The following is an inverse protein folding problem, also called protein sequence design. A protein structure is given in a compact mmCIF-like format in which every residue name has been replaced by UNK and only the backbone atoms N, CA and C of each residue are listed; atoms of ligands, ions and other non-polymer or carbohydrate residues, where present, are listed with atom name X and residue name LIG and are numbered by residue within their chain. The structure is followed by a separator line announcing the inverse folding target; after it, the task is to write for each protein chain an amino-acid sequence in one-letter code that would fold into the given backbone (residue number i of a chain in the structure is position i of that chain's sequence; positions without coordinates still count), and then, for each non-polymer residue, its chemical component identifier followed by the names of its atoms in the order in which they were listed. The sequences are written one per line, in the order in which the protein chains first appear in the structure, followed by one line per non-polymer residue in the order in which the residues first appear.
data_IF_358279277134
#
_entry.id   IF_358279277134
#
_cell.length_a   1.000
_cell.length_b   1.000
_cell.length_c   1.000
_cell.angle_alpha   90.00
_cell.angle_beta   90.00
_cell.angle_gamma   90.00
#
_symmetry.space_group_name_H-M   'P 1'
#
loop_
_entity.id
_entity.type
_entity.pdbx_description
1 polymer ?
#
# COMPACT_ATOMS: atom_id res chain seq x y z
N UNK A 1 24.18 -27.58 -2.01
CA UNK A 1 25.71 -27.55 -2.53
C UNK A 1 26.16 -26.21 -2.60
N UNK A 2 27.65 -26.06 -2.04
CA UNK A 2 27.84 -24.60 -2.93
C UNK A 2 28.70 -25.01 -4.15
N UNK A 3 28.46 -23.86 -4.68
CA UNK A 3 28.65 -23.57 -6.24
C UNK A 3 29.98 -22.94 -6.66
N UNK A 4 30.91 -23.62 -8.06
CA UNK A 4 31.74 -22.44 -8.61
C UNK A 4 31.03 -21.04 -8.97
N UNK A 5 31.30 -19.85 -8.81
CA UNK A 5 31.25 -18.87 -9.38
C UNK A 5 30.83 -19.29 -11.50
N UNK A 6 30.97 -20.34 -11.75
CA UNK A 6 31.12 -20.92 -12.89
C UNK A 6 29.80 -21.54 -13.09
N UNK A 7 29.78 -22.78 -12.26
CA UNK A 7 28.45 -23.43 -12.18
C UNK A 7 27.28 -23.36 -11.71
N UNK A 8 27.91 -21.74 -10.81
CA UNK A 8 26.53 -20.63 -10.66
C UNK A 8 25.80 -19.86 -11.92
N UNK A 9 26.81 -19.62 -12.54
CA UNK A 9 26.44 -18.57 -13.57
C UNK A 9 25.84 -19.77 -14.80
N UNK A 10 26.31 -21.14 -15.22
CA UNK A 10 25.65 -21.92 -15.69
C UNK A 10 24.13 -22.64 -15.50
N UNK A 11 24.15 -22.91 -13.67
CA UNK A 11 23.18 -22.80 -13.52
C UNK A 11 21.58 -21.64 -13.46
N UNK A 12 22.05 -20.67 -13.08
CA UNK A 12 21.68 -19.53 -13.87
C UNK A 12 21.17 -19.52 -15.48
N UNK A 13 21.82 -19.45 -15.95
CA UNK A 13 21.37 -19.69 -17.47
C UNK A 13 20.79 -21.33 -18.01
N UNK A 14 20.70 -22.01 -17.38
CA UNK A 14 19.58 -23.19 -16.79
C UNK A 14 18.03 -22.83 -17.39
N UNK A 15 18.08 -21.86 -16.03
CA UNK A 15 16.95 -21.46 -16.05
C UNK A 15 16.14 -20.19 -17.11
N UNK A 16 16.42 -20.24 -18.17
CA UNK A 16 16.20 -19.08 -18.91
C UNK A 16 15.83 -17.90 -18.73
N UNK A 17 15.90 -16.83 -17.72
CA UNK A 17 15.32 -16.19 -17.01
C UNK A 17 15.14 -14.82 -17.80
N UNK A 18 15.73 -14.88 -19.18
CA UNK A 18 15.49 -13.90 -20.31
C UNK A 18 14.16 -14.04 -20.89
N UNK A 19 13.38 -15.57 -20.93
CA UNK A 19 12.16 -15.63 -21.65
C UNK A 19 11.27 -15.85 -20.78
N UNK A 20 9.84 -15.27 -20.88
CA UNK A 20 8.33 -15.83 -20.05
C UNK A 20 8.22 -16.69 -20.15
N UNK A 21 8.40 -17.66 -20.46
CA UNK A 21 8.28 -19.30 -20.51
C UNK A 21 9.61 -19.74 -19.39
N UNK A 22 10.62 -19.17 -19.63
CA UNK A 22 11.67 -19.92 -18.51
C UNK A 22 11.39 -19.32 -17.27
N UNK A 23 11.03 -17.77 -16.83
CA UNK A 23 10.60 -17.26 -16.26
C UNK A 23 8.99 -17.98 -15.08
N UNK A 24 8.15 -18.32 -15.58
CA UNK A 24 7.14 -19.08 -15.31
C UNK A 24 7.71 -20.23 -14.98
N UNK A 25 7.83 -20.83 -15.77
CA UNK A 25 8.77 -22.68 -15.41
C UNK A 25 9.24 -21.88 -14.30
N UNK A 26 10.53 -21.65 -13.75
CA UNK A 26 10.93 -21.06 -12.66
C UNK A 26 10.37 -20.86 -11.89
N UNK A 27 9.30 -19.83 -11.32
CA UNK A 27 8.46 -19.68 -10.45
C UNK A 27 7.18 -20.81 -10.36
N UNK A 28 7.13 -21.91 -11.14
CA UNK A 28 6.09 -23.27 -10.51
C UNK A 28 7.88 -24.05 -9.47
N UNK A 29 8.80 -24.02 -10.40
CA UNK A 29 9.31 -24.89 -9.69
C UNK A 29 9.95 -23.96 -8.22
N UNK A 30 9.91 -22.71 -8.03
CA UNK A 30 10.03 -22.23 -6.93
C UNK A 30 8.89 -21.98 -5.67
N UNK A 31 7.57 -22.33 -6.16
CA UNK A 31 6.36 -22.56 -5.52
C UNK A 31 6.07 -23.90 -5.16
N UNK A 32 6.75 -24.57 -5.90
CA UNK A 32 6.52 -26.32 -5.51
C UNK A 32 7.59 -26.84 -4.16
N UNK A 33 8.42 -25.74 -4.57
CA UNK A 33 10.30 -25.72 -3.07
C UNK A 33 9.76 -25.43 -2.43
N UNK A 34 9.21 -24.04 -2.18
CA UNK A 34 9.00 -23.33 -0.69
C UNK A 34 7.56 -23.51 -0.03
N UNK A 35 6.96 -25.07 -0.73
CA UNK A 35 5.15 -25.45 -0.64
C UNK A 35 5.55 -25.93 0.77
N UNK A 36 6.49 -27.22 0.95
CA UNK A 36 6.84 -27.68 2.27
C UNK A 36 7.71 -26.95 3.12
N UNK A 37 8.22 -25.77 2.63
CA UNK A 37 9.07 -25.05 4.09
C UNK A 37 8.23 -24.75 5.17
N UNK A 38 8.86 -24.71 6.27
CA UNK A 38 8.73 -23.50 7.62
C UNK A 38 8.82 -22.18 6.99
N UNK A 39 7.68 -21.32 7.74
CA UNK A 39 7.97 -20.12 7.75
C UNK A 39 7.77 -19.46 9.22
N UNK A 40 8.48 -18.43 9.60
CA UNK A 40 8.36 -17.61 10.74
C UNK A 40 7.32 -16.90 10.95
N UNK A 41 6.40 -17.16 11.97
CA UNK A 41 5.31 -16.69 12.49
C UNK A 41 5.04 -14.92 11.72
N UNK A 42 6.00 -14.33 12.47
CA UNK A 42 5.80 -13.13 11.89
C UNK A 42 7.47 -12.13 11.34
N UNK A 43 7.36 -11.23 11.10
CA UNK A 43 8.80 -10.78 11.15
C UNK A 43 8.59 -9.92 12.03
N UNK A 44 9.77 -9.58 13.40
CA UNK A 44 9.21 -8.63 14.05
C UNK A 44 10.50 -8.79 15.36
N UNK A 45 10.59 -7.26 15.50
CA UNK A 45 11.98 -6.94 15.89
C UNK A 45 12.75 -5.81 16.74
N UNK A 46 12.26 -5.35 17.96
CA UNK A 46 11.97 -6.38 19.32
C UNK A 46 11.15 -5.68 20.68
N UNK A 47 9.73 -4.42 20.13
CA UNK A 47 9.13 -4.48 21.48
C UNK A 47 8.04 -4.22 21.21
N UNK A 48 7.74 -3.02 22.61
CA UNK A 48 6.64 -4.21 23.35
C UNK A 48 5.13 -2.74 23.46
N UNK A 49 3.61 -3.34 23.04
CA UNK A 49 3.60 -4.70 22.89
C UNK A 49 2.67 -4.66 21.58
N UNK A 50 2.98 -4.07 20.49
CA UNK A 50 2.65 -3.99 19.14
C UNK A 50 1.25 -4.91 18.52
N UNK A 51 0.95 -5.14 17.32
CA UNK A 51 -0.09 -5.69 16.85
C UNK A 51 0.43 -5.35 15.41
N UNK A 52 1.29 -6.18 14.63
CA UNK A 52 2.19 -5.83 13.48
C UNK A 52 2.05 -6.58 12.05
N UNK A 53 3.02 -5.93 11.31
CA UNK A 53 2.96 -6.32 9.96
C UNK A 53 3.53 -5.41 9.32
N UNK A 54 4.96 -5.83 8.53
CA UNK A 54 5.91 -6.79 9.48
C UNK A 54 7.06 -6.18 10.20
N UNK A 55 7.40 -5.16 10.91
CA UNK A 55 8.16 -4.50 11.98
C UNK A 55 8.10 -3.63 12.72
N UNK A 56 8.85 -3.89 13.87
CA UNK A 56 8.81 -3.26 14.91
C UNK A 56 10.18 -2.75 15.52
N UNK A 57 9.66 -1.52 16.58
CA UNK A 57 11.05 -1.03 17.63
C UNK A 57 10.58 -0.13 18.90
N UNK A 58 9.40 -0.45 19.22
CA UNK A 58 8.34 1.13 19.90
C UNK A 58 7.60 0.12 21.04
N UNK A 59 6.47 1.36 21.54
CA UNK A 59 5.42 0.98 22.07
C UNK A 59 4.62 2.17 22.35
N UNK A 60 3.16 2.31 23.01
CA UNK A 60 2.67 1.09 22.47
C UNK A 60 1.10 1.51 21.67
N UNK A 61 1.04 0.80 21.11
CA UNK A 61 0.05 1.24 19.46
C UNK A 61 -1.25 -0.01 19.29
N UNK A 62 -1.71 0.56 18.70
CA UNK A 62 -3.39 -0.34 18.93
C UNK A 62 -4.21 0.24 17.64
N UNK A 63 -3.82 -0.46 16.26
CA UNK A 63 -3.91 -2.02 15.73
C UNK A 63 -2.80 -1.75 14.02
N UNK A 64 -1.93 -2.72 13.73
CA UNK A 64 -1.08 -2.36 13.00
C UNK A 64 -0.73 -3.48 11.91
N UNK A 65 -0.57 -3.08 10.64
CA UNK A 65 -0.08 -3.88 9.62
C UNK A 65 0.56 -2.58 8.20
N UNK A 66 1.23 -1.61 8.22
CA UNK A 66 1.73 -0.91 9.52
C UNK A 66 2.79 -0.51 10.32
N UNK A 67 3.50 -0.12 11.12
CA UNK A 67 5.79 0.20 10.63
C UNK A 67 5.94 0.62 11.71
N UNK A 68 7.53 0.84 12.27
CA UNK A 68 7.43 1.15 13.54
C UNK A 68 8.75 1.90 13.81
N UNK A 69 9.14 2.83 14.23
CA UNK A 69 10.13 3.78 15.07
C UNK A 69 8.79 4.32 15.74
N UNK A 70 7.33 4.41 15.17
CA UNK A 70 6.23 5.40 15.84
C UNK A 70 5.93 4.81 17.16
N UNK A 71 5.60 5.14 18.02
CA UNK A 71 5.56 5.17 19.52
C UNK A 71 3.83 5.57 19.80
N UNK A 72 2.96 4.84 20.27
CA UNK A 72 1.63 5.15 20.58
C UNK A 72 1.03 5.50 19.24
N UNK A 73 0.45 4.73 18.59
CA UNK A 73 -0.48 5.23 17.27
C UNK A 73 -2.28 4.00 17.49
N UNK A 74 -2.85 4.38 16.41
CA UNK A 74 -4.24 3.93 16.07
C UNK A 74 -4.69 4.05 14.84
N UNK A 75 -5.54 2.89 14.14
CA UNK A 75 -5.82 2.73 12.58
C UNK A 75 -5.06 3.51 11.67
N UNK A 76 -4.13 2.85 11.19
CA UNK A 76 -3.06 3.33 10.33
C UNK A 76 -3.25 2.37 8.99
N UNK A 77 -2.81 2.63 7.96
CA UNK A 77 -2.07 1.97 6.62
C UNK A 77 -0.69 2.38 6.60
N UNK A 78 0.76 2.60 7.11
CA UNK A 78 2.00 2.67 6.50
C UNK A 78 2.46 3.87 6.98
N UNK A 79 2.59 4.57 8.02
CA UNK A 79 3.06 5.22 8.99
C UNK A 79 4.77 5.82 8.78
N UNK A 80 5.77 5.65 9.57
CA UNK A 80 6.77 5.78 9.73
C UNK A 80 7.39 7.10 10.32
N UNK A 81 7.69 7.31 11.59
CA UNK A 81 7.87 8.63 12.34
C UNK A 81 8.45 8.16 13.86
N UNK A 82 8.86 9.30 14.81
CA UNK A 82 8.60 9.63 15.81
C UNK A 82 7.58 9.91 15.85
N UNK A 83 6.51 9.30 17.08
CA UNK A 83 5.13 10.12 16.46
C UNK A 83 4.95 9.87 18.21
N UNK A 84 3.73 10.10 18.52
CA UNK A 84 2.87 10.17 19.52
C UNK A 84 1.35 11.17 19.67
N UNK A 85 0.17 10.65 19.70
CA UNK A 85 -0.18 9.28 19.34
C UNK A 85 -1.35 9.42 18.23
N UNK A 86 -0.96 9.34 17.07
CA UNK A 86 -1.71 9.27 15.54
C UNK A 86 -2.91 8.42 15.52
N UNK A 87 -3.81 8.54 14.79
CA UNK A 87 -5.47 7.85 14.82
C UNK A 87 -6.20 8.73 13.97
N UNK A 88 -6.89 8.22 12.73
CA UNK A 88 -6.79 7.32 11.96
C UNK A 88 -6.39 8.19 10.93
N UNK A 89 -5.38 7.35 9.97
CA UNK A 89 -4.00 7.32 9.25
C UNK A 89 -3.60 6.43 8.24
N UNK A 90 -4.01 6.76 7.06
CA UNK A 90 -3.32 6.14 5.09
C UNK A 90 -2.08 6.22 5.43
N UNK A 91 -1.20 6.82 6.17
CA UNK A 91 0.35 6.91 6.30
C UNK A 91 0.59 8.13 7.21
N UNK A 92 1.68 8.45 7.92
CA UNK A 92 2.40 9.42 8.20
C UNK A 92 3.94 9.59 8.82
N UNK A 93 4.61 10.20 7.66
CA UNK A 93 6.16 10.68 8.23
C UNK A 93 6.46 12.06 7.81
N UNK A 94 7.99 12.73 8.28
CA UNK A 94 8.57 12.40 9.87
C UNK A 94 8.11 14.05 10.67
N UNK A 95 8.05 14.48 11.63
CA UNK A 95 7.65 13.53 13.36
C UNK A 95 6.68 14.50 13.57
N UNK A 96 6.03 13.86 14.38
CA UNK A 96 3.95 14.17 14.51
C UNK A 96 3.90 13.84 16.02
N UNK A 97 3.19 15.44 16.78
CA UNK A 97 2.06 14.87 17.35
C UNK A 97 0.77 15.57 17.44
N UNK A 98 -0.08 15.80 18.10
CA UNK A 98 -1.05 14.39 17.19
C UNK A 98 -2.31 15.14 16.32
N UNK A 99 -2.53 14.02 15.80
CA UNK A 99 -3.53 14.22 14.24
C UNK A 99 -4.76 13.07 14.48
N UNK A 100 -5.89 13.82 13.96
CA UNK A 100 -6.93 12.86 13.93
C UNK A 100 -8.04 13.54 13.06
N UNK A 101 -8.51 12.84 12.13
CA UNK A 101 -8.21 11.80 10.81
C UNK A 101 -7.43 11.97 9.68
N UNK A 102 -6.87 11.44 9.13
CA UNK A 102 -5.99 11.91 7.72
C UNK A 102 -5.73 10.61 6.97
N UNK A 103 -5.06 10.93 5.30
CA UNK A 103 -4.96 10.34 3.90
C UNK A 103 -3.49 10.65 3.87
N UNK A 104 -2.77 10.97 4.66
CA UNK A 104 -1.13 11.00 4.97
C UNK A 104 -0.47 12.31 4.72
N UNK A 105 0.77 12.37 5.69
CA UNK A 105 1.34 13.65 5.87
C UNK A 105 2.88 14.02 7.01
N UNK A 106 3.39 14.72 6.37
CA UNK A 106 4.91 15.01 6.55
C UNK A 106 5.40 16.65 5.85
N UNK A 107 6.71 17.52 6.46
CA UNK A 107 7.34 16.92 7.66
C UNK A 107 7.07 17.75 9.16
N UNK A 108 7.45 17.58 10.15
CA UNK A 108 7.18 18.48 11.55
C UNK A 108 6.24 18.82 11.80
N UNK A 109 4.94 18.22 11.59
CA UNK A 109 3.27 19.28 11.41
C UNK A 109 3.12 18.37 12.78
N UNK A 110 2.15 19.33 13.21
CA UNK A 110 1.07 19.07 14.53
C UNK A 110 -0.12 19.89 14.43
N UNK A 111 -0.91 19.59 15.17
CA UNK A 111 -2.01 19.76 15.73
C UNK A 111 -2.82 19.87 14.17
N UNK A 112 -3.46 18.82 13.90
CA UNK A 112 -3.93 18.35 12.20
C UNK A 112 -5.74 18.00 12.49
N UNK A 113 -6.83 18.10 12.27
CA UNK A 113 -8.23 17.71 12.07
C UNK A 113 -8.31 17.82 10.74
N UNK A 114 -9.12 16.73 10.06
CA UNK A 114 -9.36 16.03 9.06
C UNK A 114 -8.47 16.39 7.69
N UNK A 115 -8.05 15.91 7.39
CA UNK A 115 -6.17 16.12 6.74
C UNK A 115 -6.19 15.08 5.02
N UNK A 116 -6.21 16.03 3.96
CA UNK A 116 -5.61 15.46 3.04
C UNK A 116 -4.97 16.42 1.67
N UNK A 117 -3.29 16.95 1.36
CA UNK A 117 -2.58 16.28 2.33
C UNK A 117 -1.77 17.46 3.03
N UNK A 118 -1.85 18.00 4.21
CA UNK A 118 -1.20 19.01 4.50
C UNK A 118 0.70 19.16 5.02
N UNK A 119 1.27 19.29 4.04
CA UNK A 119 2.93 18.90 4.16
C UNK A 119 3.65 19.95 4.92
N UNK A 120 3.35 19.69 5.84
CA UNK A 120 4.45 20.64 6.82
C UNK A 120 3.72 21.73 8.03
N UNK A 121 2.32 22.07 7.44
CA UNK A 121 1.30 23.14 8.38
C UNK A 121 1.32 22.65 9.19
N UNK A 122 0.64 23.83 10.56
CA UNK A 122 0.25 23.30 11.70
C UNK A 122 -0.82 24.29 12.52
N UNK A 123 -1.70 23.71 13.10
CA UNK A 123 -3.18 24.33 13.29
C UNK A 123 -4.09 24.50 12.32
N UNK A 124 -4.43 23.28 11.73
CA UNK A 124 -4.94 23.40 10.61
C UNK A 124 -6.57 21.95 11.03
N UNK A 125 -7.49 22.92 10.45
CA UNK A 125 -8.54 21.91 10.41
C UNK A 125 -9.78 22.06 9.68
N UNK A 126 -10.28 20.59 9.19
CA UNK A 126 -10.94 20.36 7.55
C UNK A 126 -10.31 21.15 6.79
N UNK A 127 -9.03 20.59 6.27
CA UNK A 127 -8.05 21.23 5.35
C UNK A 127 -7.72 20.32 4.15
N UNK A 128 -7.23 20.85 3.20
CA UNK A 128 -6.88 20.58 1.84
C UNK A 128 -5.45 21.23 1.50
N UNK A 129 -4.63 20.23 0.90
CA UNK A 129 -3.09 20.24 0.71
C UNK A 129 -2.68 21.61 1.19
N UNK A 130 -2.13 22.02 2.02
CA UNK A 130 -1.75 22.98 2.59
C UNK A 130 -0.45 23.06 3.24
N UNK A 131 0.50 23.10 2.40
CA UNK A 131 2.26 23.02 2.77
C UNK A 131 3.01 23.94 3.15
N UNK A 132 2.76 23.64 5.10
CA UNK A 132 3.43 25.49 5.72
C UNK A 132 2.79 26.45 6.08
N UNK A 133 1.42 26.66 6.06
CA UNK A 133 0.29 27.65 6.36
C UNK A 133 0.56 27.29 7.76
N UNK A 134 -0.23 28.22 8.60
CA UNK A 134 -0.46 28.22 10.32
C UNK A 134 -1.89 28.65 10.63
N UNK A 135 -2.96 27.74 11.63
CA UNK A 135 -3.83 28.35 11.83
C UNK A 135 -5.01 28.85 10.65
N UNK A 136 -5.33 27.73 10.48
CA UNK A 136 -6.51 27.78 8.90
C UNK A 136 -7.69 26.80 9.63
N UNK A 137 -9.18 26.70 9.26
CA UNK A 137 -10.22 26.41 8.97
C UNK A 137 -10.84 26.37 7.95
N UNK A 138 -11.32 24.86 7.66
CA UNK A 138 -12.09 24.72 6.23
C UNK A 138 -11.16 25.45 4.81
N UNK A 139 -9.99 25.43 4.70
CA UNK A 139 -9.45 25.39 3.87
C UNK A 139 -8.88 24.79 2.58
N UNK A 140 -8.80 24.70 1.36
CA UNK A 140 -8.02 24.57 0.01
C UNK A 140 -6.62 25.07 0.10
N UNK A 141 -5.97 24.31 -0.23
CA UNK A 141 -4.46 25.05 -1.00
C UNK A 141 -3.26 26.06 -0.74
N UNK A 142 -3.21 25.88 0.59
CA UNK A 142 -2.84 27.15 1.58
C UNK A 142 -1.05 26.78 1.57
N UNK A 143 -0.33 27.64 1.24
CA UNK A 143 1.19 27.29 1.01
C UNK A 143 1.70 28.20 2.50
N UNK A 144 1.38 29.70 2.65
CA UNK A 144 2.16 30.03 3.76
C UNK A 144 1.23 31.46 3.96
N UNK A 145 0.44 31.09 4.39
CA UNK A 145 -0.70 32.20 5.03
C UNK A 145 -1.17 31.46 6.31
N UNK A 146 -1.63 32.78 6.90
CA UNK A 146 -2.24 32.25 8.42
C UNK A 146 -3.44 33.33 8.71
N UNK A 147 -4.28 32.52 9.55
CA UNK A 147 -5.80 33.13 10.45
C UNK A 147 -6.88 33.27 9.35
N UNK A 148 -6.86 31.68 8.11
CA UNK A 148 -7.49 32.13 7.00
C UNK A 148 -8.85 31.11 7.53
N UNK A 149 -9.74 31.64 7.26
CA UNK A 149 -11.46 30.65 7.43
C UNK A 149 -12.01 30.86 5.92
N UNK A 150 -12.36 29.62 5.29
CA UNK A 150 -12.74 29.34 4.20
C UNK A 150 -11.85 30.27 3.34
N UNK A 151 -10.67 29.71 2.97
CA UNK A 151 -9.82 30.89 2.05
C UNK A 151 -9.57 32.28 2.25
N UNK A 152 -10.61 32.69 3.64
CA UNK A 152 -10.41 34.50 3.60
C UNK A 152 -9.42 34.74 4.73
N UNK A 153 -8.67 35.56 4.80
CA UNK A 153 -7.82 36.04 6.09
C UNK A 153 -8.52 36.74 6.41
N UNK A 154 -8.27 36.83 7.84
CA UNK A 154 -8.84 37.92 8.98
C UNK A 154 -7.35 38.10 9.81
N UNK A 155 -7.93 39.22 10.79
CA UNK A 155 -7.14 39.59 11.97
C UNK A 155 -7.06 38.79 13.25
N UNK A 156 -6.16 38.41 13.37
CA UNK A 156 -6.00 37.12 14.83
C UNK A 156 -6.89 37.17 15.59
N UNK A 157 -7.63 38.33 16.11
CA UNK A 157 -8.42 37.96 16.97
C UNK A 157 -10.28 37.67 16.37
N UNK A 158 -9.98 38.19 15.03
CA UNK A 158 -11.94 37.69 14.82
C UNK A 158 -11.51 36.50 13.60
N UNK A 159 -10.12 36.23 13.49
CA UNK A 159 -9.99 35.11 13.14
C UNK A 159 -10.59 34.04 14.44
N UNK A 160 -10.15 33.81 15.88
CA UNK A 160 -10.40 33.45 17.09
C UNK A 160 -11.85 33.43 17.12
N UNK A 161 -12.48 34.44 17.42
CA UNK A 161 -13.85 34.78 17.39
C UNK A 161 -14.70 33.81 16.57
N UNK A 162 -14.58 33.76 15.35
CA UNK A 162 -15.25 33.18 14.27
C UNK A 162 -15.11 32.21 14.24
N UNK A 163 -14.09 31.32 14.47
CA UNK A 163 -13.60 30.13 14.67
C UNK A 163 -14.35 29.41 16.18
N UNK A 164 -14.64 30.38 16.77
CA UNK A 164 -14.89 30.12 18.26
C UNK A 164 -16.38 29.40 17.98
N UNK A 165 -17.08 30.53 16.92
CA UNK A 165 -18.29 30.67 17.03
C UNK A 165 -18.77 29.27 16.08
N UNK A 166 -18.42 29.17 14.82
CA UNK A 166 -18.03 27.96 14.28
C UNK A 166 -18.24 26.16 14.79
N UNK A 167 -16.92 25.95 15.51
CA UNK A 167 -16.54 25.01 16.58
C UNK A 167 -18.06 24.83 17.69
N UNK A 168 -18.78 26.29 18.16
CA UNK A 168 -19.70 25.66 19.05
C UNK A 168 -20.38 25.39 18.27
N UNK A 169 -20.73 25.97 17.28
CA UNK A 169 -22.37 25.07 16.35
C UNK A 169 -21.91 23.95 15.60
N UNK A 170 -20.67 23.65 15.66
CA UNK A 170 -20.00 22.42 14.80
C UNK A 170 -20.70 21.00 16.46
N UNK A 171 -20.08 21.71 17.31
CA UNK A 171 -20.11 20.51 18.23
C UNK A 171 -21.87 20.68 19.18
N UNK A 172 -22.68 21.56 18.26
CA UNK A 172 -24.45 21.48 19.16
C UNK A 172 -24.65 20.49 17.78
N UNK A 173 -23.77 20.50 16.65
CA UNK A 173 -24.70 19.47 15.28
C UNK A 173 -23.84 18.30 15.77
N UNK A 174 -23.04 17.80 16.55
CA UNK A 174 -22.49 16.68 16.70
C UNK A 174 -21.35 16.01 15.79
N UNK A 175 -20.93 16.67 14.49
CA UNK A 175 -19.95 16.79 13.54
C UNK A 175 -18.47 17.43 14.44
N UNK A 176 -18.30 17.83 15.11
CA UNK A 176 -17.36 18.30 15.19
C UNK A 176 -16.32 17.45 15.70
N UNK A 177 -15.11 16.83 14.52
CA UNK A 177 -13.83 15.89 14.89
C UNK A 177 -14.15 14.77 13.68
N UNK A 178 -15.45 14.47 12.67
CA UNK A 178 -15.62 13.72 11.99
C UNK A 178 -14.76 13.84 11.06
N UNK A 179 -13.97 13.00 9.69
CA UNK A 179 -13.84 13.40 8.35
C UNK A 179 -14.63 13.19 7.71
N UNK A 180 -14.32 13.26 6.31
CA UNK A 180 -15.09 13.53 5.21
C UNK A 180 -15.85 12.77 4.99
N UNK A 181 -17.45 12.94 4.95
CA UNK A 181 -18.27 12.09 4.57
C UNK A 181 -17.98 11.03 3.12
N UNK A 182 -18.51 10.10 3.31
CA UNK A 182 -18.31 9.13 1.50
C UNK A 182 -18.97 9.89 0.84
N UNK A 183 -20.16 10.39 1.09
CA UNK A 183 -20.74 11.35 -0.34
C UNK A 183 -19.60 12.68 -0.73
N UNK A 184 -18.96 12.95 -0.04
CA UNK A 184 -18.24 13.76 -0.79
C UNK A 184 -16.90 12.90 -1.73
N UNK A 185 -16.85 11.75 -1.62
CA UNK A 185 -16.16 10.96 -2.40
C UNK A 185 -15.88 11.88 -3.70
N UNK A 186 -15.11 11.87 -4.62
CA UNK A 186 -15.19 12.05 -6.01
C UNK A 186 -15.37 10.56 -6.84
N UNK A 187 -14.81 9.68 -6.19
CA UNK A 187 -14.55 8.18 -6.41
C UNK A 187 -16.00 7.48 -6.27
N UNK A 188 -16.20 6.34 -7.31
CA UNK A 188 -16.63 5.16 -6.53
C UNK A 188 -15.65 4.00 -5.60
N UNK A 189 -16.37 3.21 -5.03
CA UNK A 189 -15.48 2.07 -4.16
C UNK A 189 -14.58 1.60 -4.78
N UNK A 190 -15.52 0.78 -6.26
CA UNK A 190 -14.38 -0.25 -6.60
C UNK A 190 -13.39 0.75 -7.83
N UNK A 191 -12.89 1.90 -7.70
CA UNK A 191 -12.22 2.60 -8.31
C UNK A 191 -11.19 3.37 -7.92
N UNK A 192 -11.73 3.47 -6.29
CA UNK A 192 -10.67 3.78 -5.03
C UNK A 192 -9.82 2.45 -4.63
N UNK A 193 -8.89 2.92 -3.94
CA UNK A 193 -7.69 2.12 -3.27
C UNK A 193 -8.69 1.62 -1.96
N UNK A 194 -9.49 1.78 -1.92
CA UNK A 194 -10.70 1.06 -0.22
C UNK A 194 -10.90 -0.39 -0.92
N UNK A 195 -10.90 -0.83 -2.19
CA UNK A 195 -11.67 -2.07 -2.68
C UNK A 195 -10.61 -2.67 -2.80
N UNK A 196 -8.80 -2.20 -2.38
CA UNK A 196 -7.65 -2.96 -2.41
C UNK A 196 -7.28 -3.70 -1.46
N UNK A 197 -7.91 -3.06 0.10
CA UNK A 197 -7.78 -3.45 1.24
C UNK A 197 -9.20 -4.16 1.99
N UNK A 198 -10.05 -3.44 1.57
CA UNK A 198 -11.76 -3.71 1.79
C UNK A 198 -12.74 -4.53 0.85
N UNK A 199 -11.84 -5.16 0.37
CA UNK A 199 -13.07 -5.90 -0.85
C UNK A 199 -14.57 -5.85 -0.49
N UNK A 200 -15.32 -5.36 -1.21
CA UNK A 200 -16.83 -5.84 -1.25
C UNK A 200 -17.14 -5.96 -2.92
N UNK A 201 -18.55 -6.45 -2.74
CA UNK A 201 -19.96 -6.47 -3.69
C UNK A 201 -19.82 -5.05 -3.95
N UNK A 202 -20.80 -5.25 -4.88
CA UNK A 202 -21.48 -4.03 -5.18
C UNK A 202 -22.35 -3.76 -4.27
N UNK A 203 -23.15 -4.60 -3.98
CA UNK A 203 -24.36 -4.79 -3.18
C UNK A 203 -24.04 -4.65 -1.85
N UNK A 204 -23.05 -5.05 -1.38
CA UNK A 204 -22.06 -4.77 0.25
C UNK A 204 -21.90 -2.97 0.11
N UNK A 205 -21.09 -2.69 -0.43
CA UNK A 205 -20.47 -1.21 -1.00
C UNK A 205 -21.58 -0.28 -0.79
N UNK A 206 -22.85 -0.95 -1.72
CA UNK A 206 -24.15 0.39 -1.88
C UNK A 206 -25.64 0.31 -0.29
N UNK A 207 -25.51 -0.90 0.52
CA UNK A 207 -25.53 -0.83 1.51
C UNK A 207 -25.05 -0.01 2.60
N UNK A 208 -23.56 -0.06 2.79
CA UNK A 208 -22.40 0.70 3.33
C UNK A 208 -22.58 2.56 2.75
N UNK A 209 -23.26 2.86 1.91
CA UNK A 209 -23.56 4.40 1.12
C UNK A 209 -22.34 4.65 0.23
N UNK A 210 -21.62 3.78 -0.15
CA UNK A 210 -20.77 4.31 -1.07
C UNK A 210 -21.35 4.33 -2.62
N UNK A 211 -20.44 5.12 -3.07
CA UNK A 211 -21.08 5.39 -4.73
C UNK A 211 -20.05 3.75 -5.08
N UNK A 212 -20.74 3.73 -6.09
CA UNK A 212 -19.90 2.79 -7.41
C UNK A 212 -20.16 2.94 -9.15
N UNK A 213 -19.25 2.72 -9.29
CA UNK A 213 -18.69 3.28 -10.77
C UNK A 213 -19.14 1.98 -11.89
N UNK A 214 -19.45 2.04 -12.96
CA UNK A 214 -20.79 0.89 -13.72
C UNK A 214 -19.65 1.26 -14.76
N UNK A 215 -19.71 2.10 -15.61
CA UNK A 215 -18.61 2.31 -16.65
C UNK A 215 -17.08 1.55 -16.20
N UNK A 216 -17.05 0.97 -17.97
CA UNK A 216 -15.91 -0.28 -18.04
C UNK A 216 -15.07 0.99 -18.33
N UNK A 217 -13.45 0.49 -17.47
CA UNK A 217 -12.34 1.13 -17.57
C UNK A 217 -11.22 0.46 -18.11
N UNK A 218 -11.09 0.64 -19.56
CA UNK A 218 -9.85 -0.15 -20.61
C UNK A 218 -9.75 0.68 -21.90
N UNK A 219 -8.83 -0.18 -22.24
CA UNK A 219 -9.22 -0.08 -24.32
C UNK A 219 -9.03 -1.51 -24.39
N UNK A 220 -9.43 -1.96 -25.39
CA UNK A 220 -9.71 -3.45 -25.99
C UNK A 220 -9.73 -3.16 -27.39
N UNK A 221 -9.01 -4.65 -27.79
CA UNK A 221 -9.26 -4.70 -29.40
C UNK A 221 -8.63 -3.36 -30.38
N UNK A 222 -7.51 -3.13 -30.01
CA UNK A 222 -6.43 -2.00 -30.24
C UNK A 222 -5.05 -2.65 -30.11
N UNK A 223 -4.64 -4.45 -29.95
CA UNK A 223 -3.33 -4.63 -30.00
C UNK A 223 -2.97 -4.46 -31.36
N UNK A 224 -1.46 -4.69 -31.15
CA UNK A 224 -0.77 -4.64 -32.47
C UNK A 224 -0.10 -6.17 -32.26
N UNK A 225 -0.06 -6.68 -31.18
CA UNK A 225 0.68 -7.62 -30.93
C UNK A 225 -0.22 -8.79 -30.24
N UNK A 226 0.43 -10.34 -31.16
CA UNK A 226 0.07 -11.17 -30.84
C UNK A 226 1.24 -12.35 -30.01
N UNK A 227 0.58 -12.78 -28.82
CA UNK A 227 1.67 -13.13 -27.78
C UNK A 227 1.92 -14.48 -28.07
N UNK A 228 1.09 -15.27 -29.57
CA UNK A 228 1.43 -16.71 -29.73
C UNK A 228 2.68 -16.48 -30.89
N UNK A 229 3.31 -15.19 -31.43
CA UNK A 229 3.87 -15.10 -32.50
C UNK A 229 4.88 -14.17 -32.13
N UNK A 230 4.26 -13.59 -31.12
CA UNK A 230 5.75 -12.28 -30.08
C UNK A 230 7.19 -13.34 -29.51
N UNK A 231 7.95 -12.29 -29.54
CA UNK A 231 9.32 -13.15 -28.87
C UNK A 231 9.16 -13.64 -27.69
N UNK A 232 9.48 -14.63 -27.00
CA UNK A 232 9.21 -15.04 -25.54
C UNK A 232 10.48 -14.02 -24.92
N UNK A 233 11.54 -14.20 -25.50
CA UNK A 233 13.11 -13.81 -24.59
C UNK A 233 13.23 -12.21 -24.88
N UNK A 234 13.69 -11.30 -24.08
CA UNK A 234 13.95 -9.97 -24.23
C UNK A 234 15.13 -9.44 -24.99
N UNK A 235 15.58 -10.70 -25.18
CA UNK A 235 17.32 -10.64 -26.14
C UNK A 235 16.68 -10.82 -27.61
N UNK A 236 15.58 -11.52 -28.46
CA UNK A 236 15.67 -11.65 -29.77
C UNK A 236 15.29 -10.76 -30.05
N UNK A 237 14.54 -9.60 -29.25
CA UNK A 237 13.91 -8.38 -30.17
C UNK A 237 14.66 -7.34 -30.36
N UNK A 238 14.56 -7.36 -32.06
CA UNK A 238 15.69 -6.22 -33.03
C UNK A 238 16.03 -5.22 -31.93
N UNK A 239 17.47 -4.22 -32.25
CA UNK A 239 17.75 -3.49 -31.63
C UNK A 239 16.91 -2.20 -31.95
N UNK A 240 16.46 -1.96 -32.80
CA UNK A 240 15.43 -1.26 -33.43
C UNK A 240 14.01 -1.06 -33.40
N UNK A 241 13.56 -2.03 -32.48
CA UNK A 241 12.41 -2.26 -32.10
C UNK A 241 11.72 -0.95 -30.95
N UNK A 242 10.62 -0.27 -32.20
CA UNK A 242 9.74 0.90 -31.84
C UNK A 242 8.88 0.30 -30.68
N UNK A 243 9.21 -0.19 -29.52
CA UNK A 243 8.58 -0.17 -28.36
C UNK A 243 7.47 0.55 -28.12
N UNK A 244 7.43 1.75 -28.72
CA UNK A 244 6.12 3.09 -28.81
C UNK A 244 4.96 2.65 -29.66
N UNK A 245 5.40 2.11 -31.13
CA UNK A 245 4.50 1.88 -31.61
C UNK A 245 3.62 0.82 -31.59
N UNK A 246 3.59 -0.11 -30.56
CA UNK A 246 3.28 -0.99 -29.92
C UNK A 246 2.04 -1.19 -28.86
N UNK A 247 1.20 -1.95 -28.91
CA UNK A 247 -0.04 -1.93 -28.15
C UNK A 247 -0.20 -3.68 -28.22
N UNK A 248 0.09 -3.88 -26.30
CA UNK A 248 -0.24 -5.12 -25.85
C UNK A 248 -1.61 -5.53 -25.29
N UNK A 249 -1.93 -6.69 -25.70
CA UNK A 249 -2.95 -7.26 -24.38
C UNK A 249 -2.64 -8.40 -23.35
N UNK A 250 -3.64 -7.77 -22.57
CA UNK A 250 -3.63 -8.28 -21.21
C UNK A 250 -3.88 -9.81 -21.28
N UNK A 251 -2.79 -11.23 -20.81
CA UNK A 251 -3.29 -12.39 -20.89
C UNK A 251 -4.20 -12.52 -19.83
N UNK A 252 -4.62 -11.75 -18.93
CA UNK A 252 -5.99 -11.75 -17.99
C UNK A 252 -7.06 -11.14 -18.07
N UNK A 253 -7.23 -9.81 -18.22
CA UNK A 253 -7.90 -8.63 -17.99
C UNK A 253 -8.39 -8.35 -19.30
N UNK A 254 -8.01 -8.85 -20.38
CA UNK A 254 -8.30 -8.57 -22.00
C UNK A 254 -7.68 -6.82 -22.35
N UNK A 255 -7.46 -5.87 -21.19
CA UNK A 255 -7.32 -4.86 -21.62
C UNK A 255 -5.96 -4.40 -22.17
N UNK A 256 -5.94 -3.16 -23.32
CA UNK A 256 -4.75 -2.78 -23.56
C UNK A 256 -3.72 -2.30 -23.03
N UNK A 257 -2.38 -2.69 -23.25
CA UNK A 257 -1.58 -1.47 -22.28
C UNK A 257 -0.35 -1.23 -23.46
N UNK A 258 0.28 -0.20 -23.10
CA UNK A 258 1.79 -0.17 -23.89
C UNK A 258 2.85 -0.05 -22.67
N UNK A 259 4.12 -0.16 -23.05
CA UNK A 259 5.49 -0.70 -22.72
C UNK A 259 6.18 0.64 -23.14
N UNK A 260 6.49 1.50 -22.35
CA UNK A 260 7.52 2.70 -22.78
C UNK A 260 8.72 2.30 -23.07
N UNK A 261 9.79 3.08 -23.92
CA UNK A 261 11.31 3.14 -24.10
C UNK A 261 12.07 2.80 -22.67
N UNK A 262 11.95 3.49 -21.78
CA UNK A 262 12.57 3.31 -20.83
C UNK A 262 12.32 2.29 -19.75
N UNK A 263 10.78 1.75 -19.70
CA UNK A 263 10.65 0.14 -19.40
C UNK A 263 11.60 -0.68 -20.11
N UNK A 264 11.54 -0.83 -21.41
CA UNK A 264 12.44 -1.99 -22.32
C UNK A 264 13.58 -1.86 -22.51
N UNK A 265 14.04 -0.48 -21.81
CA UNK A 265 15.83 -0.74 -21.85
C UNK A 265 16.02 -0.65 -20.04
N UNK A 266 15.03 -1.15 -19.29
CA UNK A 266 14.94 -1.64 -18.07
C UNK A 266 15.19 -3.51 -18.34
N UNK A 267 13.92 -3.67 -18.63
CA UNK A 267 13.45 -5.07 -19.16
C UNK A 267 14.80 -5.50 -19.77
N UNK A 268 15.67 -5.17 -20.95
CA UNK A 268 16.67 -4.95 -21.48
C UNK A 268 18.04 -5.38 -20.92
N UNK A 269 18.24 -4.61 -19.79
CA UNK A 269 19.19 -4.20 -18.85
C UNK A 269 19.74 -4.94 -17.75
N UNK A 270 18.01 -5.26 -17.08
CA UNK A 270 18.08 -6.90 -16.24
C UNK A 270 17.59 -8.19 -16.53
N UNK A 271 17.60 -8.22 -17.83
CA UNK A 271 17.82 -9.42 -18.79
C UNK A 271 16.25 -10.23 -17.93
N UNK A 272 15.47 -9.56 -18.59
CA UNK A 272 13.71 -9.50 -18.25
C UNK A 272 12.84 -10.26 -18.94
N UNK A 273 12.16 -10.87 -19.33
CA UNK A 273 11.25 -10.80 -20.44
C UNK A 273 10.68 -9.44 -20.48
N UNK A 274 9.51 -9.22 -21.46
CA UNK A 274 8.02 -8.21 -21.34
C UNK A 274 7.34 -8.78 -20.58
N UNK A 275 6.62 -8.32 -20.38
CA UNK A 275 5.43 -8.21 -18.99
C UNK A 275 4.33 -9.18 -19.81
N UNK A 276 3.57 -9.82 -19.44
CA UNK A 276 2.35 -10.35 -20.72
C UNK A 276 1.27 -9.83 -19.55
N UNK A 277 1.24 -9.12 -18.95
CA UNK A 277 0.19 -8.47 -17.73
C UNK A 277 0.14 -6.81 -18.15
N UNK A 278 -1.24 -6.07 -18.01
CA UNK A 278 -0.70 -4.41 -17.81
C UNK A 278 -0.37 -4.23 -16.41
N UNK A 279 -0.15 -3.09 -15.96
CA UNK A 279 0.13 -2.67 -14.55
C UNK A 279 -0.59 -3.03 -14.02
N UNK A 280 -1.92 -2.90 -13.62
CA UNK A 280 -3.44 -2.87 -12.47
C UNK A 280 -3.17 -4.26 -12.80
N UNK A 281 -3.46 -5.67 -13.41
CA UNK A 281 -3.20 -6.85 -12.97
C UNK A 281 -1.82 -7.53 -12.42
N UNK A 282 -0.71 -6.98 -12.92
CA UNK A 282 0.53 -6.79 -12.23
C UNK A 282 0.77 -5.99 -11.03
N UNK A 283 -0.43 -5.17 -10.30
CA UNK A 283 -0.16 -4.37 -9.25
C UNK A 283 -1.35 -5.23 -8.14
N UNK A 284 -2.72 -5.81 -8.51
CA UNK A 284 -3.55 -7.11 -7.86
C UNK A 284 -2.52 -8.43 -7.61
N UNK A 285 -2.03 -9.12 -8.23
CA UNK A 285 -0.57 -9.91 -8.09
C UNK A 285 0.11 -9.82 -7.04
N UNK A 286 0.75 -8.58 -6.81
CA UNK A 286 1.73 -8.00 -5.92
C UNK A 286 0.82 -7.86 -4.36
N UNK A 287 -0.23 -7.04 -4.55
CA UNK A 287 -0.86 -7.44 -3.47
C UNK A 287 -1.58 -8.44 -2.93
N UNK A 288 -1.84 -9.39 -3.44
CA UNK A 288 -2.60 -10.73 -3.36
C UNK A 288 -1.59 -11.37 -2.97
N UNK A 289 -0.10 -11.29 -3.29
CA UNK A 289 1.14 -12.27 -2.69
C UNK A 289 1.82 -11.38 -1.43
N UNK A 290 1.17 -10.43 -1.07
CA UNK A 290 1.50 -9.68 0.31
C UNK A 290 0.68 -10.02 1.28
N UNK A 291 -0.79 -10.19 0.73
CA UNK A 291 -1.74 -10.43 1.74
C UNK A 291 -2.61 -8.87 2.30
N UNK A 292 -3.49 -9.54 2.75
CA UNK A 292 -4.21 -8.13 3.00
C UNK A 292 -4.14 -8.09 4.73
N UNK A 293 -3.80 -6.06 5.05
CA UNK A 293 -3.53 -5.85 6.39
C UNK A 293 -4.49 -7.02 7.36
N UNK A 294 -4.31 -7.66 7.66
CA UNK A 294 -4.97 -8.56 8.81
C UNK A 294 -4.03 -9.44 9.62
N UNK A 295 -4.75 -9.83 11.05
CA UNK A 295 -3.93 -10.89 11.61
C UNK A 295 -4.60 -12.29 12.00
N UNK A 296 -4.36 -13.27 12.19
CA UNK A 296 -5.15 -14.34 12.57
C UNK A 296 -4.39 -14.78 13.58
N UNK A 297 -5.04 -15.35 14.45
CA UNK A 297 -4.44 -16.35 15.33
C UNK A 297 -4.09 -17.96 14.91
N UNK A 298 -3.06 -18.31 14.91
CA UNK A 298 -2.93 -19.70 14.60
C UNK A 298 -1.74 -20.55 15.85
N UNK A 299 -1.84 -21.59 15.96
CA UNK A 299 -0.80 -22.50 16.53
C UNK A 299 0.77 -23.35 15.56
N UNK A 300 1.45 -23.33 16.33
CA UNK A 300 2.90 -23.63 15.73
C UNK A 300 2.52 -25.30 15.13
N UNK A 301 3.20 -25.24 13.84
CA UNK A 301 2.85 -26.36 13.12
C UNK A 301 4.31 -27.41 13.28
N UNK A 302 4.80 -27.32 13.96
CA UNK A 302 5.83 -28.33 14.77
C UNK A 302 5.06 -29.41 15.57
N UNK A 303 5.63 -30.52 15.06
CA UNK A 303 5.01 -31.84 16.42
C UNK A 303 5.78 -31.57 17.37
N UNK A 304 4.99 -31.46 18.71
CA UNK A 304 5.25 -31.58 19.99
C UNK A 304 4.52 -29.83 20.20
N UNK A 305 5.11 -29.15 19.92
CA UNK A 305 4.64 -27.51 19.95
C UNK A 305 3.65 -26.68 19.95
N UNK A 306 2.95 -26.29 21.58
CA UNK A 306 1.60 -26.20 21.79
C UNK A 306 1.84 -24.69 21.84
N UNK A 307 2.72 -23.83 21.06
CA UNK A 307 3.07 -22.35 21.02
C UNK A 307 1.86 -21.86 19.75
N UNK A 308 1.32 -21.01 20.54
CA UNK A 308 0.37 -20.10 19.68
C UNK A 308 0.99 -18.72 19.17
N UNK A 309 0.01 -17.50 18.93
CA UNK A 309 0.53 -16.86 17.79
C UNK A 309 -0.23 -15.67 17.24
N UNK A 310 -0.41 -14.35 17.06
CA UNK A 310 -1.19 -14.35 15.92
C UNK A 310 -0.06 -13.52 14.48
N UNK A 311 -0.46 -13.79 13.12
CA UNK A 311 0.35 -13.97 12.35
C UNK A 311 -0.90 -13.38 11.06
N UNK A 312 -0.31 -13.04 9.99
CA UNK A 312 -0.48 -12.51 8.62
C UNK A 312 -0.65 -13.54 7.20
N UNK A 313 -0.63 -15.12 8.14
CA UNK A 313 -0.56 -16.11 7.68
C UNK A 313 -2.18 -16.45 7.89
N UNK A 314 -3.51 -16.02 7.45
CA UNK A 314 -4.62 -16.80 7.11
C UNK A 314 -4.70 -18.47 7.68
N UNK A 315 -5.56 -18.85 8.01
CA UNK A 315 -5.59 -20.47 8.39
C UNK A 315 -5.84 -21.20 6.59
N UNK A 316 -6.44 -20.85 6.05
CA UNK A 316 -6.51 -21.58 4.73
C UNK A 316 -5.50 -21.66 3.86
N UNK A 317 -4.30 -20.94 4.23
CA UNK A 317 -2.89 -21.10 3.32
C UNK A 317 -2.51 -22.27 3.94
N UNK A 318 -1.55 -22.88 2.94
CA UNK A 318 -1.43 -24.32 2.72
C UNK A 318 0.57 -24.19 3.87
N UNK A 319 0.48 -22.87 3.87
CA UNK A 319 2.27 -22.79 4.64
C UNK A 319 2.08 -23.36 5.92
N UNK A 320 3.51 -23.85 5.87
CA UNK A 320 3.73 -24.49 7.43
C UNK A 320 4.23 -23.20 8.07
N UNK A 321 3.56 -23.13 9.25
CA UNK A 321 4.11 -22.30 9.96
C UNK A 321 4.19 -22.42 11.72
N UNK A 322 5.59 -22.12 11.65
CA UNK A 322 6.15 -22.47 13.30
C UNK A 322 6.41 -21.28 14.09
N UNK A 323 6.26 -21.17 15.24
CA UNK A 323 6.63 -20.33 16.08
C UNK A 323 8.77 -19.89 16.15
N UNK A 324 8.81 -18.69 16.93
CA UNK A 324 10.25 -18.38 16.29
C UNK A 324 11.48 -19.57 16.97
N UNK A 325 10.92 -20.35 17.70
CA UNK A 325 12.36 -21.23 18.61
C UNK A 325 12.30 -22.19 17.18
N UNK A 326 10.96 -23.13 17.32
CA UNK A 326 10.61 -23.67 16.37
C UNK A 326 10.97 -23.15 14.55
N UNK A 327 11.34 -22.27 14.32
CA UNK A 327 11.82 -21.79 12.91
C UNK A 327 13.47 -21.82 13.34
N UNK A 328 14.04 -21.44 13.99
CA UNK A 328 15.64 -20.70 14.51
C UNK A 328 15.92 -22.58 14.33
N UNK A 329 15.09 -23.62 15.40
CA UNK A 329 15.78 -24.96 15.50
C UNK A 329 15.53 -25.70 13.91
N UNK A 330 14.76 -25.25 12.94
CA UNK A 330 14.92 -26.26 11.43
C UNK A 330 15.50 -25.81 10.41
N UNK A 331 16.22 -24.32 10.06
CA UNK A 331 16.36 -23.22 9.57
C UNK A 331 17.93 -23.20 9.54
N UNK A 332 18.86 -22.99 10.91
CA UNK A 332 19.66 -22.77 11.59
C UNK A 332 20.38 -23.76 12.48
#
# INVERSE_FOLDING_TARGET
KSYTKEEYEDKIKSYKLDTYSGVEAFKKEFLDFIKNKPRKFAECSNIVNSTGNYMTNVKNNRYCFHAYDAENNAYCEHVWRGAKDCMDCSTAGRSVELIYNTINVGLQSSNVICSSYCWGSQFMEYCLNCPNSNNCFGCTGLKKNSYCILNKQYSKEDYKKLRSKIITKMKQDGNYGDFFPSNMSSFGYNESSAIEEFPLSKEEALVQGFKWENRERGTYGKETIDWNKFSDSIKDLPNDFDINKEIFICLECKKNYRIITNELSFYRRMNIPLPRNCPECRHTKRLKNRGPNKLWHRKCMKEGCNNEFETSYSPDRPEIIYCEKCYQQEVY
#
